data_IF_827930304736
#
_entry.id   IF_827930304736
#
_cell.length_a   1.000
_cell.length_b   1.000
_cell.length_c   1.000
_cell.angle_alpha   90.00
_cell.angle_beta   90.00
_cell.angle_gamma   90.00
#
_symmetry.space_group_name_H-M   'P 1'
#
loop_
_entity.id
_entity.type
_entity.pdbx_description
1 polymer ?
#
# COMPACT_ATOMS: atom_id res chain seq x y z
N UNK A 1 13.97 -13.52 1.44
CA UNK A 1 14.15 -12.14 2.54
C UNK A 1 13.07 -12.29 3.02
N UNK A 2 13.67 -11.50 4.66
CA UNK A 2 12.52 -11.16 5.26
C UNK A 2 11.61 -10.12 5.19
N UNK A 3 10.77 -9.85 5.66
CA UNK A 3 9.82 -8.54 5.60
C UNK A 3 11.11 -7.31 5.98
N UNK A 4 11.04 -6.48 5.84
CA UNK A 4 12.33 -5.38 6.65
C UNK A 4 11.25 -4.18 6.99
N UNK A 5 11.49 -3.30 8.05
CA UNK A 5 10.82 -2.24 8.22
C UNK A 5 9.65 -1.51 7.05
N UNK A 6 10.60 -1.02 6.12
CA UNK A 6 9.95 -0.65 4.57
C UNK A 6 8.95 -1.73 4.11
N UNK A 7 9.37 -3.11 4.16
CA UNK A 7 8.14 -3.40 3.63
C UNK A 7 6.81 -3.42 4.46
N UNK A 8 7.21 -3.29 5.81
CA UNK A 8 6.48 -3.31 6.97
C UNK A 8 5.17 -1.91 6.58
N UNK A 9 5.17 -0.89 5.96
CA UNK A 9 5.12 0.58 6.02
C UNK A 9 4.02 0.19 4.67
N UNK A 10 4.65 -0.08 3.45
CA UNK A 10 4.38 -0.27 2.59
C UNK A 10 2.76 -1.25 2.97
N UNK A 11 2.77 -2.67 2.82
CA UNK A 11 2.10 -3.52 3.51
C UNK A 11 0.69 -2.49 4.40
N UNK A 12 1.13 -1.82 5.13
CA UNK A 12 0.09 -1.04 6.20
C UNK A 12 -0.45 0.50 5.20
N UNK A 13 0.05 0.42 3.82
CA UNK A 13 -0.45 1.53 3.13
C UNK A 13 -1.07 1.19 1.78
N UNK A 14 -1.10 -0.26 1.55
CA UNK A 14 -2.13 -1.07 0.87
C UNK A 14 -2.96 -1.22 1.52
N UNK A 15 -3.28 -1.47 2.89
CA UNK A 15 -4.33 -1.91 3.54
C UNK A 15 -4.99 -0.60 3.81
N UNK A 16 -4.64 0.34 3.05
CA UNK A 16 -5.48 1.73 3.59
C UNK A 16 -6.57 2.00 2.31
N UNK A 17 -6.08 1.55 1.00
CA UNK A 17 -6.59 1.29 -0.35
C UNK A 17 -8.21 0.55 -0.34
N UNK A 18 -8.92 1.28 0.08
CA UNK A 18 -10.89 0.57 0.06
C UNK A 18 -11.41 -0.68 -0.75
N UNK A 19 -10.50 -1.91 -0.40
CA UNK A 19 -11.37 -3.46 -1.49
C UNK A 19 -10.03 -3.47 -2.30
N UNK A 20 -10.76 -3.86 -3.23
CA UNK A 20 -10.28 -3.85 -4.76
C UNK A 20 -10.44 -2.98 -5.73
N UNK A 21 -11.46 -2.28 -5.75
CA UNK A 21 -11.42 -1.01 -6.09
C UNK A 21 -10.90 0.05 -6.94
N UNK A 22 -10.43 -0.54 -8.46
CA UNK A 22 -9.06 0.54 -8.90
C UNK A 22 -9.84 1.66 -9.20
N UNK A 23 -11.52 1.97 -8.95
CA UNK A 23 -11.83 3.29 -8.74
C UNK A 23 -11.57 4.14 -7.55
N UNK A 24 -10.96 3.57 -6.43
CA UNK A 24 -11.21 4.34 -5.40
C UNK A 24 -9.42 4.22 -4.73
N UNK A 25 -8.99 5.80 -4.66
CA UNK A 25 -7.40 6.24 -4.57
C UNK A 25 -7.57 6.97 -2.97
N UNK A 26 -6.25 6.76 -2.80
CA UNK A 26 -5.94 7.64 -1.65
C UNK A 26 -4.77 8.85 -1.78
N UNK A 27 -4.74 9.44 -1.13
CA UNK A 27 -3.65 10.45 -0.81
C UNK A 27 -2.71 10.55 0.40
N UNK A 28 -1.57 10.53 -0.26
CA UNK A 28 -0.19 10.64 1.41
C UNK A 28 -0.26 12.40 1.27
N UNK A 29 -0.59 12.75 1.99
CA UNK A 29 -0.31 14.14 2.22
C UNK A 29 1.23 14.46 2.53
N UNK A 30 2.36 14.90 1.96
CA UNK A 30 3.38 14.92 2.51
C UNK A 30 3.39 15.57 4.09
N UNK A 31 2.92 16.35 4.45
CA UNK A 31 3.57 17.16 5.40
C UNK A 31 2.04 16.80 6.68
N UNK A 32 1.73 16.14 6.28
CA UNK A 32 0.52 15.47 7.36
C UNK A 32 0.94 14.28 7.60
N UNK A 33 1.68 13.32 6.65
CA UNK A 33 1.91 11.75 6.96
C UNK A 33 3.06 11.70 7.84
N UNK A 34 3.26 9.90 8.21
CA UNK A 34 4.43 9.81 8.49
C UNK A 34 5.70 9.71 7.63
N UNK A 35 6.96 9.82 7.84
CA UNK A 35 7.78 10.21 7.25
C UNK A 35 8.12 8.40 6.29
N UNK A 36 7.62 7.38 7.00
CA UNK A 36 7.89 6.02 6.60
C UNK A 36 6.39 5.75 5.24
N UNK A 37 5.40 6.52 5.69
CA UNK A 37 4.57 6.72 4.70
C UNK A 37 4.56 7.31 3.65
N UNK A 38 5.22 8.16 3.51
CA UNK A 38 5.42 9.25 2.47
C UNK A 38 6.53 7.84 1.61
N UNK A 39 7.10 7.48 2.72
CA UNK A 39 8.67 6.66 1.55
C UNK A 39 7.99 5.42 0.90
N UNK A 40 6.77 5.28 1.84
CA UNK A 40 5.84 4.00 1.64
C UNK A 40 5.55 3.94 0.30
N UNK A 41 4.59 5.29 0.03
CA UNK A 41 3.91 5.80 -1.16
C UNK A 41 4.97 5.93 -2.17
N UNK A 42 6.33 6.34 -1.97
CA UNK A 42 7.10 6.78 -3.18
C UNK A 42 7.62 5.48 -3.88
N UNK A 43 8.16 4.42 -3.21
CA UNK A 43 8.23 2.91 -3.71
C UNK A 43 7.55 2.20 -3.89
N UNK A 44 6.11 2.21 -3.33
CA UNK A 44 4.57 1.50 -4.51
C UNK A 44 4.98 1.98 -5.35
N UNK A 45 5.07 3.59 -5.62
CA UNK A 45 4.89 3.99 -7.29
C UNK A 45 6.26 3.73 -7.80
N UNK A 46 7.45 3.23 -7.15
CA UNK A 46 8.42 2.99 -8.32
C UNK A 46 8.00 1.83 -8.87
N UNK A 47 7.70 0.49 -7.80
CA UNK A 47 7.31 -0.92 -7.90
C UNK A 47 6.11 -0.61 -9.50
N UNK A 48 5.73 0.24 -9.44
CA UNK A 48 4.34 0.03 -10.61
C UNK A 48 2.92 -0.25 -9.76
N UNK A 49 2.73 -0.36 -8.53
CA UNK A 49 1.79 -0.75 -7.48
C UNK A 49 0.57 0.04 -7.53
N UNK A 50 1.16 1.47 -7.76
CA UNK A 50 -0.02 2.56 -7.44
C UNK A 50 0.40 3.85 -8.66
N UNK A 51 -0.34 4.62 -8.96
CA UNK A 51 -0.25 5.61 -10.09
C UNK A 51 0.22 6.70 -10.16
N UNK A 52 0.79 7.04 -8.74
CA UNK A 52 1.25 9.00 -8.29
C UNK A 52 2.11 8.16 -7.61
N UNK A 53 3.00 9.21 -7.12
CA UNK A 53 4.17 9.43 -5.65
C UNK A 53 3.73 9.55 -4.38
N UNK A 54 2.25 10.10 -4.52
CA UNK A 54 1.55 10.38 -3.37
C UNK A 54 0.04 9.85 -3.14
N UNK A 55 -0.21 8.63 -3.87
CA UNK A 55 -0.81 7.21 -3.80
C UNK A 55 -1.54 7.49 -5.13
N UNK A 56 -2.76 8.02 -5.44
CA UNK A 56 -3.57 8.03 -6.59
C UNK A 56 -4.36 6.69 -6.63
N UNK A 57 -4.39 5.87 -7.83
CA UNK A 57 -5.25 4.94 -7.94
C UNK A 57 -4.41 3.63 -7.83
N UNK A 58 -4.84 2.51 -7.26
CA UNK A 58 -4.18 1.09 -7.74
C UNK A 58 -3.94 0.65 -9.02
N UNK A 59 -2.80 0.46 -9.57
CA UNK A 59 -2.57 -0.61 -10.76
C UNK A 59 -3.41 -2.21 -10.74
N UNK A 60 -3.16 -2.60 -11.97
CA UNK A 60 -3.54 -4.13 -11.89
C UNK A 60 -2.62 -4.91 -11.10
N UNK A 61 -1.29 -4.59 -11.16
CA UNK A 61 -0.24 -5.32 -9.90
C UNK A 61 -1.03 -4.60 -8.57
N UNK A 62 -1.25 -3.63 -8.19
CA UNK A 62 -1.46 -2.93 -6.77
C UNK A 62 -2.63 -3.86 -6.66
N UNK A 63 -3.79 -3.84 -7.17
CA UNK A 63 -4.62 -4.24 -6.86
C UNK A 63 -4.35 -5.98 -6.15
N UNK A 64 -3.40 -6.53 -7.13
CA UNK A 64 -3.59 -7.94 -6.54
C UNK A 64 -2.29 -8.16 -5.33
N UNK A 65 -1.96 -6.75 -5.36
CA UNK A 65 -0.72 -7.02 -3.92
C UNK A 65 -1.74 -6.57 -2.62
N UNK A 66 -2.62 -5.49 -3.00
CA UNK A 66 -3.50 -5.49 -1.64
C UNK A 66 -4.42 -6.56 -1.63
N UNK A 67 -4.95 -7.37 -2.32
CA UNK A 67 -5.86 -8.41 -2.57
C UNK A 67 -4.79 -9.44 -1.51
N UNK A 68 -3.52 -9.83 -1.85
CA UNK A 68 -2.59 -10.38 -1.19
C UNK A 68 -2.70 -10.34 0.08
N UNK A 69 -2.28 -8.97 0.38
CA UNK A 69 -2.22 -8.10 2.03
C UNK A 69 -2.87 -8.39 2.65
N UNK A 70 -4.32 -8.18 2.25
CA UNK A 70 -5.75 -8.30 2.92
C UNK A 70 -5.79 -9.75 3.40
N UNK A 71 -5.35 -11.03 2.63
CA UNK A 71 -5.83 -12.17 2.90
C UNK A 71 -4.42 -12.48 3.96
N UNK A 72 -3.74 -12.15 3.97
CA UNK A 72 -1.94 -12.51 5.07
C UNK A 72 -2.89 -11.83 5.87
N UNK A 73 -2.79 -10.61 6.21
CA UNK A 73 -3.38 -10.34 7.34
C UNK A 73 -4.61 -10.65 7.99
N UNK A 74 -5.79 -11.29 7.33
CA UNK A 74 -7.16 -12.22 7.95
C UNK A 74 -5.84 -13.53 7.99
N UNK A 75 -5.31 -13.92 7.67
CA UNK A 75 -4.53 -15.57 8.21
C UNK A 75 -3.86 -15.03 9.59
N UNK A 76 -3.42 -13.74 9.75
CA UNK A 76 -2.25 -13.34 11.01
C UNK A 76 -3.15 -12.87 12.26
N UNK A 77 -4.15 -12.41 11.73
CA UNK A 77 -4.84 -12.32 12.84
C UNK A 77 -6.40 -13.47 13.05
N UNK A 78 -5.83 -14.26 12.73
CA UNK A 78 -6.98 -15.40 13.06
C UNK A 78 -6.18 -15.96 14.13
N UNK A 79 -7.25 -16.55 14.65
CA UNK A 79 -7.15 -17.71 15.75
C UNK A 79 -6.85 -18.96 15.64
#
# INVERSE_FOLDING_TARGET
>A
MPFSPNHFAELNLLLQFPGTSAQAGIKVHRHGAAPETVRAAESLFAKGLITQKDGGYLTPLGSEAVELTQKLQCILSSR
#
